data_IF_202661390271
#
_entry.id   IF_202661390271
#
_cell.length_a   1.000
_cell.length_b   1.000
_cell.length_c   1.000
_cell.angle_alpha   90.00
_cell.angle_beta   90.00
_cell.angle_gamma   90.00
#
_symmetry.space_group_name_H-M   'P 1'
#
loop_
_entity.id
_entity.type
_entity.pdbx_description
1 polymer ?
#
# COMPACT_ATOMS: atom_id res chain seq x y z
N UNK A 1 -18.11 6.39 -27.02
CA UNK A 1 -18.23 7.84 -26.99
C UNK A 1 -19.59 8.61 -26.58
N UNK A 2 -20.59 8.13 -26.86
CA UNK A 2 -21.34 8.57 -25.86
C UNK A 2 -21.86 8.50 -24.25
N UNK A 3 -21.31 7.94 -23.69
CA UNK A 3 -21.32 7.93 -22.19
C UNK A 3 -20.74 9.15 -21.56
N UNK A 4 -19.72 9.26 -22.29
CA UNK A 4 -18.99 10.85 -21.80
C UNK A 4 -19.03 12.13 -22.11
N UNK A 5 -20.17 12.14 -23.18
CA UNK A 5 -21.18 12.73 -23.26
C UNK A 5 -21.62 13.62 -22.49
N UNK A 6 -22.32 12.65 -22.21
CA UNK A 6 -23.99 12.65 -21.36
C UNK A 6 -23.66 13.29 -20.00
N UNK A 7 -21.87 12.55 -19.70
CA UNK A 7 -22.05 13.22 -18.62
C UNK A 7 -21.56 14.52 -18.03
N UNK A 8 -21.26 15.37 -18.98
CA UNK A 8 -21.19 16.68 -18.89
C UNK A 8 -22.54 17.47 -19.02
N UNK A 9 -23.79 16.94 -18.69
CA UNK A 9 -25.36 17.25 -18.47
C UNK A 9 -25.70 17.27 -17.04
N UNK A 10 -24.90 16.55 -16.32
CA UNK A 10 -25.14 16.58 -14.68
C UNK A 10 -24.58 17.32 -13.78
N UNK A 11 -24.98 18.62 -13.09
CA UNK A 11 -24.64 18.50 -11.91
C UNK A 11 -23.01 18.12 -11.56
N UNK A 12 -21.85 19.06 -11.12
CA UNK A 12 -21.06 18.44 -10.38
C UNK A 12 -21.06 17.82 -9.08
N UNK A 13 -22.12 17.84 -8.40
CA UNK A 13 -22.29 17.40 -6.96
C UNK A 13 -23.10 16.11 -6.98
N UNK A 14 -23.57 15.60 -8.44
CA UNK A 14 -24.09 14.41 -8.68
C UNK A 14 -23.12 13.93 -9.61
N UNK A 15 -22.31 13.73 -10.25
CA UNK A 15 -20.67 13.38 -10.64
C UNK A 15 -20.00 13.07 -9.35
N UNK A 16 -19.84 13.69 -8.63
CA UNK A 16 -18.97 13.87 -7.43
C UNK A 16 -19.60 12.61 -6.25
N UNK A 17 -20.98 12.38 -6.40
CA UNK A 17 -21.70 11.14 -6.01
C UNK A 17 -21.16 9.77 -6.37
N UNK A 18 -21.70 9.67 -7.64
CA UNK A 18 -21.77 9.24 -8.61
C UNK A 18 -20.49 8.21 -8.52
N UNK A 19 -19.07 9.43 -8.78
CA UNK A 19 -17.86 8.52 -8.75
C UNK A 19 -17.11 8.38 -7.18
N UNK A 20 -17.73 8.54 -6.23
CA UNK A 20 -17.50 8.22 -5.18
C UNK A 20 -18.09 6.61 -4.78
N UNK A 21 -19.71 6.77 -5.28
CA UNK A 21 -20.06 5.19 -4.85
C UNK A 21 -19.02 4.14 -5.85
N UNK A 22 -19.13 4.74 -7.27
CA UNK A 22 -18.32 3.95 -7.93
C UNK A 22 -16.88 3.30 -7.41
N UNK A 23 -16.92 4.65 -6.57
CA UNK A 23 -15.12 4.24 -5.96
C UNK A 23 -15.12 2.93 -5.07
N UNK A 24 -16.37 3.13 -4.60
CA UNK A 24 -16.14 2.30 -3.12
C UNK A 24 -16.64 0.89 -3.58
N UNK A 25 -17.76 1.03 -4.50
CA UNK A 25 -18.25 -0.96 -4.84
C UNK A 25 -17.04 -1.26 -5.86
N UNK A 26 -15.62 -0.25 -6.68
CA UNK A 26 -14.79 -0.86 -7.39
C UNK A 26 -13.80 -1.32 -5.79
N UNK A 27 -13.55 -0.76 -4.95
CA UNK A 27 -12.81 -0.98 -3.35
C UNK A 27 -13.40 -2.44 -2.77
N UNK A 28 -14.52 -2.57 -3.12
CA UNK A 28 -15.68 -4.04 -2.71
C UNK A 28 -15.04 -4.80 -3.55
N UNK A 29 -15.19 -4.73 -4.92
CA UNK A 29 -14.27 -5.80 -5.75
C UNK A 29 -12.83 -5.89 -5.45
N UNK A 30 -12.02 -5.23 -4.80
CA UNK A 30 -10.79 -5.50 -4.89
C UNK A 30 -9.71 -4.98 -6.16
N UNK A 31 -10.21 -3.62 -7.05
CA UNK A 31 -10.11 -3.05 -8.07
C UNK A 31 -9.79 -1.65 -7.11
N UNK A 32 -8.26 -1.96 -6.86
CA UNK A 32 -8.40 -0.77 -6.07
C UNK A 32 -7.58 0.29 -6.80
N UNK A 33 -6.42 0.24 -7.98
CA UNK A 33 -6.41 1.12 -8.81
C UNK A 33 -7.43 2.09 -9.76
N UNK A 34 -8.74 1.47 -10.03
CA UNK A 34 -9.72 2.13 -10.50
C UNK A 34 -10.50 2.67 -9.43
N UNK A 35 -11.00 2.07 -8.20
CA UNK A 35 -11.10 2.73 -7.09
C UNK A 35 -10.70 3.87 -6.76
N UNK A 36 -9.47 4.32 -6.40
CA UNK A 36 -8.21 5.70 -6.23
C UNK A 36 -8.75 6.82 -7.29
N UNK A 37 -8.96 5.78 -8.49
CA UNK A 37 -9.14 6.98 -10.04
C UNK A 37 -10.21 7.73 -9.64
N UNK A 38 -11.70 7.30 -9.59
CA UNK A 38 -12.86 7.56 -8.70
C UNK A 38 -12.86 8.29 -7.40
N UNK A 39 -12.81 8.11 -6.63
CA UNK A 39 -12.86 8.39 -5.50
C UNK A 39 -11.24 9.94 -5.34
N UNK A 40 -10.60 9.65 -6.19
CA UNK A 40 -9.45 10.89 -6.50
C UNK A 40 -10.45 11.88 -7.36
N UNK A 41 -10.92 11.53 -8.03
CA UNK A 41 -12.12 12.37 -9.41
C UNK A 41 -12.65 13.02 -8.06
N UNK A 42 -13.67 12.27 -7.59
CA UNK A 42 -14.78 12.99 -6.52
C UNK A 42 -14.14 13.85 -5.36
N UNK A 43 -13.06 13.57 -5.03
CA UNK A 43 -12.29 14.28 -3.72
C UNK A 43 -11.85 16.01 -4.64
N UNK A 44 -11.49 15.78 -5.52
CA UNK A 44 -10.47 17.24 -6.21
C UNK A 44 -11.87 18.19 -6.48
N UNK A 45 -13.24 17.55 -6.58
CA UNK A 45 -14.07 18.00 -6.97
C UNK A 45 -15.51 18.54 -6.58
N UNK A 46 -15.42 17.46 -5.08
CA UNK A 46 -15.77 18.13 -3.94
C UNK A 46 -15.93 19.31 -3.58
N UNK A 47 -16.52 20.68 -3.32
CA UNK A 47 -16.64 21.58 -2.58
C UNK A 47 -15.93 21.36 -1.40
N UNK A 48 -15.29 22.59 -0.74
CA UNK A 48 -14.81 22.70 0.72
C UNK A 48 -16.17 23.31 1.36
N UNK A 49 -17.18 23.81 1.01
CA UNK A 49 -17.83 23.80 1.50
C UNK A 49 -18.94 22.91 2.11
N UNK A 50 -18.74 21.91 1.92
CA UNK A 50 -19.53 20.35 2.23
C UNK A 50 -17.88 19.40 2.55
N UNK A 51 -17.45 20.06 3.96
CA UNK A 51 -16.01 19.39 4.61
C UNK A 51 -16.42 17.89 5.34
N UNK A 52 -17.38 17.55 5.76
CA UNK A 52 -18.07 16.07 5.79
C UNK A 52 -18.30 15.12 4.74
N UNK A 53 -19.03 15.62 3.60
CA UNK A 53 -19.12 14.93 2.47
C UNK A 53 -17.06 14.70 1.97
N UNK A 54 -16.50 15.60 1.60
CA UNK A 54 -15.59 15.41 1.59
C UNK A 54 -14.39 14.54 2.33
N UNK A 55 -14.79 14.97 3.91
CA UNK A 55 -14.19 13.54 4.56
C UNK A 55 -14.48 12.76 4.32
N UNK A 56 -15.88 11.83 4.03
CA UNK A 56 -16.04 10.79 3.40
C UNK A 56 -15.33 10.42 2.51
N UNK A 57 -15.46 11.03 1.57
CA UNK A 57 -14.22 10.31 0.33
C UNK A 57 -12.80 10.35 0.44
N UNK A 58 -12.61 11.07 1.78
CA UNK A 58 -11.27 10.86 1.73
C UNK A 58 -10.12 9.96 2.53
N UNK A 59 -12.08 9.13 3.63
CA UNK A 59 -11.18 7.70 4.19
C UNK A 59 -11.23 7.07 3.28
N UNK A 60 -12.45 6.75 2.13
CA UNK A 60 -11.91 5.62 1.31
C UNK A 60 -10.93 5.58 0.49
N UNK A 61 -10.84 7.08 -0.20
CA UNK A 61 -9.53 7.10 -0.95
C UNK A 61 -7.99 6.84 -0.01
N UNK A 62 -8.25 7.13 1.15
CA UNK A 62 -7.00 7.20 2.40
C UNK A 62 -6.57 5.45 2.25
N UNK A 63 -7.81 4.72 2.45
CA UNK A 63 -7.96 3.14 2.46
C UNK A 63 -7.08 2.56 1.02
N UNK A 64 -7.34 3.21 -0.41
CA UNK A 64 -6.89 2.78 -1.51
C UNK A 64 -5.54 3.02 -1.71
N UNK A 65 -5.11 4.10 -1.34
CA UNK A 65 -3.68 4.81 -1.64
C UNK A 65 -2.78 4.10 -0.65
N UNK A 66 -3.22 3.60 0.51
CA UNK A 66 -2.74 2.92 1.31
C UNK A 66 -2.03 1.91 1.22
N UNK A 67 -3.37 0.76 0.24
CA UNK A 67 -2.83 -0.83 -0.29
C UNK A 67 -1.67 0.10 -1.58
N UNK A 68 -2.12 1.01 -2.66
CA UNK A 68 -1.00 1.05 -3.29
C UNK A 68 0.18 1.85 -2.97
N UNK A 69 0.58 1.41 -2.08
CA UNK A 69 2.16 1.99 -1.51
C UNK A 69 1.89 4.04 -1.43
N UNK A 70 0.95 4.40 -1.94
CA UNK A 70 1.11 5.89 -1.75
C UNK A 70 0.42 5.90 -0.08
N UNK A 71 1.53 7.27 0.17
CA UNK A 71 1.22 7.81 1.74
C UNK A 71 1.14 9.25 1.64
N UNK A 72 0.07 9.26 2.31
CA UNK A 72 -0.87 10.94 2.35
C UNK A 72 0.51 11.83 3.02
N UNK A 73 0.29 13.55 2.45
CA UNK A 73 1.30 14.20 3.27
C UNK A 73 0.18 14.22 5.17
N UNK A 74 1.03 14.68 6.10
CA UNK A 74 0.35 14.90 7.20
C UNK A 74 -0.53 15.59 7.32
N UNK A 75 0.04 17.18 6.42
CA UNK A 75 -1.14 18.11 6.68
C UNK A 75 -2.44 17.93 6.41
N UNK A 76 -2.87 17.22 5.44
CA UNK A 76 -3.86 16.67 4.64
C UNK A 76 -4.68 15.74 5.75
N UNK A 77 -4.08 14.72 6.30
CA UNK A 77 -4.93 13.99 7.48
C UNK A 77 -5.26 14.82 8.38
N UNK A 78 -4.38 15.74 9.38
CA UNK A 78 -4.48 17.10 10.06
C UNK A 78 -5.86 17.73 9.92
N UNK A 79 -6.25 18.74 8.57
CA UNK A 79 -6.79 19.06 8.15
C UNK A 79 -8.55 18.46 8.31
N UNK A 80 -8.48 17.00 7.91
CA UNK A 80 -9.38 16.41 7.78
C UNK A 80 -9.82 15.15 9.06
N UNK A 81 -8.98 15.92 10.55
CA UNK A 81 -8.75 14.81 11.23
C UNK A 81 -8.77 13.24 11.46
N UNK A 82 -7.87 13.20 10.30
CA UNK A 82 -7.68 11.76 10.25
C UNK A 82 -6.70 11.49 10.79
N UNK A 83 -5.54 12.30 11.08
CA UNK A 83 -4.06 11.98 11.71
C UNK A 83 -4.29 10.45 12.47
N UNK A 84 -5.28 10.39 13.89
CA UNK A 84 -4.80 9.78 14.92
C UNK A 84 -5.28 8.58 14.45
N UNK A 85 -5.92 8.14 13.29
CA UNK A 85 -6.52 7.29 12.46
C UNK A 85 -5.64 6.69 11.62
N UNK A 86 -5.03 7.40 10.64
CA UNK A 86 -4.25 6.81 9.53
C UNK A 86 -2.84 6.83 9.31
N UNK A 87 -2.28 8.15 10.46
CA UNK A 87 -1.08 8.87 10.66
C UNK A 87 -0.09 7.26 11.59
N UNK A 88 -0.07 7.00 12.24
CA UNK A 88 0.31 5.47 12.88
C UNK A 88 0.37 4.42 12.19
N UNK A 89 -0.87 3.78 11.34
CA UNK A 89 -1.01 3.30 10.26
C UNK A 89 -0.24 3.16 8.90
N UNK A 90 0.18 4.21 8.53
CA UNK A 90 0.83 4.91 7.40
C UNK A 90 2.50 4.73 8.25
N UNK A 91 2.57 5.35 8.93
CA UNK A 91 4.03 4.83 9.43
C UNK A 91 4.48 3.81 9.74
N UNK A 92 3.68 2.91 10.21
CA UNK A 92 3.97 1.38 10.24
C UNK A 92 4.20 0.54 9.01
N UNK A 93 3.47 1.05 8.81
CA UNK A 93 3.07 0.12 7.00
C UNK A 93 4.32 0.68 5.94
N UNK A 94 4.65 2.05 6.15
CA UNK A 94 6.06 1.97 5.54
C UNK A 94 7.78 1.59 5.94
N UNK A 95 7.44 1.11 6.96
CA UNK A 95 8.21 0.34 7.81
C UNK A 95 8.33 -1.12 7.52
N UNK A 96 7.21 -1.44 7.20
CA UNK A 96 7.26 -3.05 7.52
C UNK A 96 6.94 -3.74 8.34
N UNK A 97 6.51 -3.04 9.65
CA UNK A 97 5.93 -3.55 11.00
C UNK A 97 4.32 -3.86 11.05
N UNK A 98 4.45 -4.87 10.85
CA UNK A 98 3.12 -5.27 10.71
C UNK A 98 2.36 -5.58 11.99
N UNK A 99 2.80 -6.13 13.03
CA UNK A 99 2.22 -5.77 14.20
C UNK A 99 2.13 -4.61 14.76
N UNK A 100 2.68 -3.31 14.48
CA UNK A 100 1.84 -2.29 14.45
C UNK A 100 1.05 -1.70 13.92
N UNK A 101 0.75 -1.87 12.56
CA UNK A 101 -0.70 -1.83 10.83
C UNK A 101 -1.62 -2.55 11.72
N UNK A 102 -1.61 -4.15 12.34
CA UNK A 102 -2.64 -4.66 12.85
C UNK A 102 -3.15 -4.50 14.00
N UNK A 103 -2.07 -3.85 14.64
CA UNK A 103 -2.30 -3.26 16.78
C UNK A 103 -3.66 -2.08 15.62
N UNK A 104 -3.04 -1.20 14.90
CA UNK A 104 -4.06 0.13 14.67
C UNK A 104 -5.52 -0.39 14.21
N UNK A 105 -5.16 -1.17 12.99
CA UNK A 105 -6.52 -1.70 12.77
C UNK A 105 -7.61 -2.44 13.30
N UNK A 106 -6.87 -3.13 14.45
CA UNK A 106 -8.08 -3.10 15.55
C UNK A 106 -8.31 -2.82 16.76
N UNK A 107 -7.20 -0.97 16.95
CA UNK A 107 -7.66 0.12 17.40
C UNK A 107 -8.97 0.32 16.88
N UNK A 108 -9.12 0.59 15.44
CA UNK A 108 -9.97 1.40 14.89
C UNK A 108 -11.01 0.49 14.02
N UNK A 109 -10.84 -1.17 14.65
CA UNK A 109 -11.88 -2.18 14.22
C UNK A 109 -13.11 -1.62 13.63
N UNK A 110 -14.45 -0.84 14.57
CA UNK A 110 -15.63 -0.70 14.53
C UNK A 110 -15.94 0.25 13.83
N UNK A 111 -14.81 1.64 13.80
CA UNK A 111 -14.86 2.49 12.77
C UNK A 111 -14.88 1.91 11.63
N UNK A 112 -13.67 1.35 11.26
CA UNK A 112 -13.37 0.76 9.78
C UNK A 112 -13.95 -0.20 9.31
N UNK A 113 -14.68 -1.10 10.24
CA UNK A 113 -16.05 -1.65 9.81
C UNK A 113 -17.50 -1.44 9.21
N UNK A 114 -17.70 -0.64 9.81
CA UNK A 114 -19.14 0.55 9.34
C UNK A 114 -18.97 0.98 8.27
N UNK A 115 -17.51 0.74 7.62
CA UNK A 115 -16.94 1.80 6.38
C UNK A 115 -16.70 0.99 5.54
N UNK A 116 -16.74 -0.52 5.74
CA UNK A 116 -16.44 -1.91 4.89
C UNK A 116 -14.72 -1.68 4.85
N UNK A 117 -13.48 -1.01 5.70
CA UNK A 117 -12.56 -0.79 5.03
C UNK A 117 -11.39 -1.95 5.77
N UNK A 118 -11.87 -2.75 7.06
CA UNK A 118 -11.21 -3.30 8.14
C UNK A 118 -11.17 -4.43 7.44
N UNK A 119 -11.68 -4.95 7.13
CA UNK A 119 -11.37 -6.93 6.37
C UNK A 119 -10.65 -6.25 5.19
N UNK A 120 -10.77 -5.44 4.53
CA UNK A 120 -9.86 -5.07 2.84
C UNK A 120 -8.49 -4.43 3.42
N UNK A 121 -8.33 -3.55 4.29
CA UNK A 121 -7.34 -3.56 4.85
C UNK A 121 -6.31 -4.51 5.20
N UNK A 122 -7.50 -5.02 6.20
CA UNK A 122 -6.63 -6.76 6.45
C UNK A 122 -5.70 -7.37 5.28
N UNK A 123 -6.55 -7.50 4.73
CA UNK A 123 -5.95 -8.40 3.81
C UNK A 123 -5.17 -8.10 2.82
N UNK A 124 -4.97 -6.43 2.21
CA UNK A 124 -4.52 -6.19 1.30
C UNK A 124 -3.14 -5.46 1.74
N UNK A 125 -3.29 -5.11 2.72
CA UNK A 125 -1.75 -4.77 3.69
C UNK A 125 -0.83 -5.82 3.65
N UNK A 126 -1.08 -6.72 3.90
CA UNK A 126 0.13 -8.05 4.41
C UNK A 126 1.32 -7.70 2.88
N UNK A 127 0.79 -7.97 1.92
CA UNK A 127 2.13 -8.35 1.12
C UNK A 127 2.82 -6.41 0.81
N UNK A 128 1.92 -5.41 0.78
CA UNK A 128 2.78 -4.30 0.77
C UNK A 128 3.74 -4.28 2.22
N UNK A 129 3.57 -4.86 3.09
CA UNK A 129 4.00 -4.63 4.26
C UNK A 129 5.76 -5.78 4.21
N UNK A 130 5.62 -7.03 3.52
CA UNK A 130 6.94 -7.19 3.29
C UNK A 130 7.33 -6.88 2.56
N UNK A 131 6.85 -6.94 1.33
CA UNK A 131 7.57 -5.45 0.27
C UNK A 131 8.17 -4.74 0.90
N UNK A 132 7.36 -3.65 1.61
CA UNK A 132 8.56 -2.72 2.36
C UNK A 132 9.15 -2.81 3.68
N UNK A 133 9.41 -4.17 4.11
CA UNK A 133 10.12 -4.87 4.74
C UNK A 133 11.60 -5.41 4.65
N UNK A 134 11.58 -5.87 3.26
CA UNK A 134 12.43 -6.37 2.17
C UNK A 134 13.39 -4.88 1.78
N UNK A 135 12.67 -4.34 1.40
CA UNK A 135 13.14 -2.96 1.01
C UNK A 135 14.02 -2.15 1.59
N UNK A 136 13.72 -2.28 2.84
CA UNK A 136 14.14 -1.60 4.31
C UNK A 136 15.41 -2.31 4.67
N UNK A 137 15.41 -3.51 4.62
CA UNK A 137 16.76 -4.68 4.86
C UNK A 137 17.71 -4.21 4.14
N UNK A 138 17.13 -3.97 2.54
CA UNK A 138 17.76 -4.10 1.31
C UNK A 138 18.69 -2.58 1.05
N UNK A 139 18.29 -1.47 1.55
CA UNK A 139 18.52 -0.17 1.86
C UNK A 139 19.18 -0.02 2.94
N UNK A 140 19.23 -0.97 4.35
CA UNK A 140 20.08 -1.15 5.25
C UNK A 140 21.48 -1.99 5.37
N UNK A 141 21.39 -2.54 4.44
CA UNK A 141 22.65 -3.89 4.28
C UNK A 141 23.89 -2.89 3.57
N UNK A 142 24.95 -3.17 4.15
CA UNK A 142 26.28 -2.64 4.26
C UNK A 142 26.45 -2.58 2.72
N UNK A 143 26.23 -4.19 2.77
CA UNK A 143 27.38 -4.69 1.16
C UNK A 143 26.91 -4.19 -0.07
N UNK A 144 25.19 -3.49 0.22
CA UNK A 144 24.92 -2.48 -1.31
C UNK A 144 25.98 -1.54 -1.37
N UNK A 145 26.82 -1.77 -2.18
CA UNK A 145 27.76 -0.41 -2.85
C UNK A 145 26.84 0.05 -3.87
N UNK A 146 26.93 1.33 -3.64
CA UNK A 146 26.33 2.43 -4.65
C UNK A 146 26.65 2.48 -5.84
N UNK A 147 28.33 2.68 -5.99
CA UNK A 147 29.43 3.18 -7.04
C UNK A 147 29.67 1.64 -7.46
N UNK A 148 28.86 0.69 -7.09
CA UNK A 148 29.39 -0.81 -7.77
C UNK A 148 28.33 -0.66 -9.18
N UNK A 149 28.85 -1.26 -10.15
CA UNK A 149 28.26 -1.74 -11.24
C UNK A 149 27.60 -3.13 -11.31
N UNK A 150 27.83 -3.54 -9.68
CA UNK A 150 26.90 -5.55 -9.93
C UNK A 150 25.46 -4.67 -9.37
N UNK A 151 24.91 -6.41 -9.78
CA UNK A 151 23.03 -6.12 -9.15
C UNK A 151 23.06 -5.94 -7.31
N UNK A 152 22.27 -5.21 -7.25
CA UNK A 152 21.99 -5.53 -5.05
C UNK A 152 21.75 -6.94 -5.00
N UNK A 153 22.08 -7.30 -4.09
CA UNK A 153 22.05 -8.58 -3.37
C UNK A 153 21.38 -8.28 -2.09
N UNK A 154 20.92 -9.37 -1.42
CA UNK A 154 20.21 -8.95 0.10
C UNK A 154 20.11 -10.63 0.27
N UNK A 155 21.01 -11.27 1.30
CA UNK A 155 21.01 -12.29 1.82
C UNK A 155 19.89 -13.10 2.74
N UNK A 156 19.22 -13.70 2.59
CA UNK A 156 17.55 -14.25 2.98
C UNK A 156 18.09 -13.89 4.85
N UNK A 157 19.05 -14.71 5.06
CA UNK A 157 19.35 -14.89 6.49
C UNK A 157 19.25 -13.53 7.41
N UNK A 158 19.54 -12.18 6.21
CA UNK A 158 19.62 -11.02 6.74
C UNK A 158 17.93 -10.47 7.05
N UNK A 159 17.09 -11.19 6.91
CA UNK A 159 15.92 -11.09 6.75
C UNK A 159 15.16 -11.62 7.69
N UNK A 160 15.45 -12.52 8.32
CA UNK A 160 14.79 -13.30 9.71
C UNK A 160 14.33 -12.50 10.51
N UNK A 161 15.71 -11.71 11.29
CA UNK A 161 15.56 -10.95 12.58
C UNK A 161 14.42 -9.98 12.30
N UNK A 162 14.70 -9.42 11.26
CA UNK A 162 13.62 -8.25 11.01
C UNK A 162 12.19 -8.06 10.45
N UNK A 163 11.90 -9.54 10.09
CA UNK A 163 10.48 -10.52 9.93
C UNK A 163 10.12 -10.75 11.30
N UNK A 164 10.79 -11.94 11.98
CA UNK A 164 10.54 -11.65 13.61
C UNK A 164 9.76 -11.06 14.13
N UNK A 165 10.86 -9.59 14.38
CA UNK A 165 10.31 -8.18 14.92
C UNK A 165 9.00 -7.87 14.25
N UNK A 166 9.32 -7.77 13.31
CA UNK A 166 8.13 -7.28 12.42
C UNK A 166 6.89 -7.83 12.60
N UNK A 167 6.68 -8.99 12.65
CA UNK A 167 5.50 -9.76 12.64
C UNK A 167 5.32 -10.36 13.89
N UNK A 168 5.97 -10.23 14.86
CA UNK A 168 6.11 -10.59 16.55
C UNK A 168 5.84 -11.99 16.53
N UNK A 169 7.03 -12.40 15.24
CA UNK A 169 7.01 -14.19 15.13
C UNK A 169 8.24 -15.04 15.18
N UNK A 170 8.10 -15.48 16.34
CA UNK A 170 10.30 -16.19 16.64
C UNK A 170 9.88 -17.33 15.31
N UNK A 171 9.07 -18.10 15.22
CA UNK A 171 8.76 -19.68 14.60
C UNK A 171 9.21 -19.08 13.23
N UNK A 172 9.48 -17.69 12.19
CA UNK A 172 9.78 -17.56 11.39
C UNK A 172 11.47 -18.27 10.81
N UNK A 173 11.54 -19.01 10.30
CA UNK A 173 12.75 -19.41 9.28
C UNK A 173 13.22 -18.90 7.73
N UNK A 174 14.05 -19.23 7.64
CA UNK A 174 15.04 -18.91 6.39
C UNK A 174 14.24 -18.74 5.21
N UNK A 175 13.55 -20.77 5.15
CA UNK A 175 12.65 -21.27 4.07
C UNK A 175 11.30 -19.69 3.87
N UNK A 176 10.80 -19.91 4.91
CA UNK A 176 9.87 -18.26 5.01
C UNK A 176 9.75 -17.36 4.28
N UNK A 177 11.10 -16.55 4.62
CA UNK A 177 11.60 -15.65 4.00
C UNK A 177 11.96 -15.72 2.45
N UNK A 178 12.53 -17.27 1.71
CA UNK A 178 12.62 -17.16 0.46
C UNK A 178 11.29 -17.72 -0.01
N UNK A 179 10.08 -18.25 0.46
CA UNK A 179 8.82 -18.62 0.08
C UNK A 179 8.10 -16.76 -0.13
N UNK A 180 8.49 -16.25 0.64
CA UNK A 180 7.94 -14.82 0.74
C UNK A 180 8.73 -13.88 -0.30
N UNK A 181 9.88 -14.32 -1.00
CA UNK A 181 10.67 -13.78 -1.88
C UNK A 181 10.13 -13.89 -3.34
N UNK A 182 9.51 -15.28 -3.12
CA UNK A 182 9.02 -15.73 -4.51
C UNK A 182 7.70 -15.06 -4.61
N UNK A 183 6.67 -15.13 -3.96
CA UNK A 183 5.84 -14.65 -3.60
C UNK A 183 5.52 -12.76 -4.26
N UNK A 184 6.68 -12.16 -3.31
CA UNK A 184 6.81 -10.83 -4.16
C UNK A 184 7.17 -10.90 -5.73
N UNK A 185 7.93 -11.59 -6.15
CA UNK A 185 8.42 -11.78 -7.52
C UNK A 185 6.98 -11.80 -8.72
N UNK A 186 6.58 -13.04 -7.83
CA UNK A 186 5.07 -13.81 -8.64
C UNK A 186 4.21 -12.35 -8.62
N UNK A 187 4.05 -11.69 -7.78
CA UNK A 187 3.02 -10.45 -7.38
C UNK A 187 3.56 -9.28 -8.42
N UNK A 188 5.10 -9.03 -8.72
CA UNK A 188 5.63 -7.94 -9.26
C UNK A 188 5.98 -6.99 -7.97
N UNK A 189 5.73 -7.27 -7.45
CA UNK A 189 6.18 -6.62 -6.24
C UNK A 189 7.51 -6.37 -6.23
N UNK A 190 8.23 -7.20 -6.51
CA UNK A 190 9.69 -7.58 -6.70
C UNK A 190 10.15 -7.95 -7.78
N UNK A 191 11.00 -7.70 -8.20
CA UNK A 191 12.03 -7.64 -9.44
C UNK A 191 13.24 -8.20 -9.13
N UNK A 192 13.23 -9.38 -9.04
CA UNK A 192 14.62 -10.00 -8.67
C UNK A 192 14.81 -12.05 -8.90
N UNK A 193 15.47 -12.60 -8.45
CA UNK A 193 15.83 -13.64 -8.65
C UNK A 193 16.05 -14.63 -7.88
N UNK A 194 16.18 -15.73 -6.92
CA UNK A 194 16.29 -15.58 -5.99
C UNK A 194 17.58 -17.17 -6.25
N UNK A 195 18.28 -17.08 -6.05
CA UNK A 195 19.40 -18.31 -5.83
C UNK A 195 19.64 -19.24 -4.59
N UNK A 196 18.86 -19.99 -4.77
CA UNK A 196 18.56 -21.26 -3.45
C UNK A 196 19.79 -21.68 -3.01
N UNK A 197 20.82 -22.56 -3.84
CA UNK A 197 22.19 -22.63 -3.43
C UNK A 197 23.03 -21.77 -2.66
N UNK A 198 22.45 -20.53 -2.85
CA UNK A 198 23.08 -19.49 -1.59
C UNK A 198 22.33 -18.82 -0.75
N UNK A 199 20.91 -19.27 -0.59
CA UNK A 199 20.43 -17.99 -0.31
C UNK A 199 20.32 -16.50 -0.14
N UNK A 200 20.15 -16.36 -1.13
CA UNK A 200 20.39 -14.84 -1.44
C UNK A 200 19.54 -14.21 -2.99
N UNK A 201 18.94 -13.53 -2.38
CA UNK A 201 17.71 -12.61 -3.18
C UNK A 201 19.00 -11.65 -4.20
N UNK A 202 18.70 -11.41 -5.83
CA UNK A 202 19.50 -10.65 -6.83
C UNK A 202 18.35 -10.28 -7.41
N UNK A 203 18.72 -8.59 -6.85
CA UNK A 203 17.50 -7.43 -7.09
C UNK A 203 17.88 -6.79 -8.74
N UNK A 204 17.01 -6.42 -9.34
CA UNK A 204 16.78 -6.08 -10.77
C UNK A 204 17.74 -4.83 -10.19
N UNK A 205 18.49 -4.47 -11.37
CA UNK A 205 19.35 -2.61 -11.31
C UNK A 205 18.30 -1.62 -11.92
N UNK A 206 18.36 -0.58 -11.72
CA UNK A 206 17.74 0.83 -11.95
C UNK A 206 17.86 1.93 -10.70
N UNK A 207 16.27 2.26 -10.89
CA UNK A 207 16.03 3.59 -9.96
C UNK A 207 15.63 2.97 -8.99
N UNK A 208 14.92 1.69 -9.20
CA UNK A 208 13.87 1.48 -7.89
C UNK A 208 14.21 0.15 -7.35
N UNK A 209 15.56 -0.07 -7.85
CA UNK A 209 16.35 -1.14 -6.81
C UNK A 209 15.89 -2.63 -6.99
N UNK A 210 14.94 -3.14 -7.99
CA UNK A 210 14.50 -4.24 -7.50
C UNK A 210 12.92 -4.12 -7.14
N UNK A 211 12.48 -2.96 -6.43
CA UNK A 211 11.03 -2.52 -5.79
C UNK A 211 10.53 -1.57 -6.92
N UNK A 212 9.53 -1.55 -7.79
CA UNK A 212 8.73 -1.28 -8.16
C UNK A 212 7.74 -0.66 -7.32
N UNK A 213 7.33 0.85 -7.87
CA UNK A 213 5.98 1.41 -7.16
C UNK A 213 4.63 0.62 -7.23
N UNK A 214 4.30 0.29 -5.99
CA UNK A 214 3.20 -0.74 -5.91
C UNK A 214 1.76 -0.47 -6.72
N UNK A 215 2.08 1.30 -6.98
CA UNK A 215 0.95 1.41 -8.09
C UNK A 215 1.20 0.67 -9.14
N UNK A 216 1.99 0.54 -10.00
CA UNK A 216 1.93 -0.18 -10.82
C UNK A 216 1.63 -1.12 -11.30
N UNK A 217 1.56 -2.17 -10.33
CA UNK A 217 0.82 -3.57 -10.34
C UNK A 217 -0.09 -3.39 -10.49
N UNK A 218 -1.19 -2.71 -9.51
CA UNK A 218 -2.36 -2.83 -9.54
C UNK A 218 -3.05 -2.08 -10.85
N UNK A 219 -2.34 -2.13 -12.23
CA UNK A 219 -3.06 -1.18 -13.05
C UNK A 219 -3.54 -2.01 -13.58
N UNK A 220 -3.81 -3.69 -13.58
CA UNK A 220 -4.73 -4.60 -14.59
C UNK A 220 -6.08 -5.33 -14.46
#
# INVERSE_FOLDING_TARGET
GDVYKRQALYPVSERVTYHFYVGQIRLLQHRVQVAAQHLHWAFDHCTNSHPHNKRKILISLMAAQLILGRYPHAVLLDQFHLRDTFGPMVHCHRLGHAVGVMSELERHREWLRTRGLYMLLREKLVLGLWRNLFQRCMRLNPHVDEASNAPPTLPLAMLVGPARLAWNDNTLLLEDMECMAANLVDQGLMKAYILHSKSMIVLQRGPFRGFPPMSDIYQA
#
